data_IF_439380712731
#
_entry.id   IF_439380712731
#
_cell.length_a   1.000
_cell.length_b   1.000
_cell.length_c   1.000
_cell.angle_alpha   90.00
_cell.angle_beta   90.00
_cell.angle_gamma   90.00
#
_symmetry.space_group_name_H-M   'P 1'
#
loop_
_entity.id
_entity.type
_entity.pdbx_description
1 polymer ?
#
# COMPACT_ATOMS: atom_id res chain seq x y z
N UNK A 1 -16.27 9.23 3.52
CA UNK A 1 -15.05 9.93 4.64
C UNK A 1 -13.80 9.95 3.48
N UNK A 2 -12.67 10.47 2.82
CA UNK A 2 -11.59 10.92 2.28
C UNK A 2 -10.65 10.47 3.22
N UNK A 3 -9.42 9.57 3.34
CA UNK A 3 -8.51 9.58 4.08
C UNK A 3 -7.29 9.93 2.82
N UNK A 4 -6.57 11.16 3.78
CA UNK A 4 -5.53 11.91 3.59
C UNK A 4 -4.07 11.09 3.22
N UNK A 5 -4.14 10.80 1.92
CA UNK A 5 -2.74 9.24 2.07
C UNK A 5 -1.58 10.08 2.12
N UNK A 6 -1.40 11.70 1.64
CA UNK A 6 -0.04 12.00 1.94
C UNK A 6 0.14 12.12 3.43
N UNK A 7 -0.57 12.67 4.15
CA UNK A 7 -0.36 12.82 5.52
C UNK A 7 -0.32 11.80 6.22
N UNK A 8 -0.90 10.50 5.93
CA UNK A 8 -0.73 8.96 6.24
C UNK A 8 0.95 8.34 6.04
N UNK A 9 1.28 9.03 4.96
CA UNK A 9 2.74 8.56 4.63
C UNK A 9 3.58 9.22 4.98
N UNK A 10 3.33 10.44 5.84
CA UNK A 10 4.57 11.45 6.13
C UNK A 10 4.14 11.42 8.07
N UNK A 11 2.95 9.62 8.37
CA UNK A 11 2.83 9.70 9.72
C UNK A 11 3.87 8.18 10.03
N UNK A 12 4.11 7.81 8.59
CA UNK A 12 5.21 6.72 9.12
C UNK A 12 6.10 6.70 10.05
N UNK A 13 6.31 5.27 11.25
CA UNK A 13 7.12 5.98 11.99
C UNK A 13 6.18 6.48 13.05
N UNK A 14 5.22 6.82 13.67
CA UNK A 14 4.06 7.79 14.18
C UNK A 14 3.42 6.60 14.92
N UNK A 15 3.19 6.49 16.13
CA UNK A 15 2.19 5.75 16.79
C UNK A 15 0.83 5.94 16.51
N UNK A 16 0.02 4.66 16.49
CA UNK A 16 -1.53 4.66 16.14
C UNK A 16 -2.18 5.47 17.40
N UNK A 17 -1.79 6.42 18.38
CA UNK A 17 -2.58 7.14 19.19
C UNK A 17 -2.67 8.49 18.81
N UNK A 18 -1.40 9.15 18.27
CA UNK A 18 -0.55 10.06 17.42
C UNK A 18 -1.50 10.10 15.82
N UNK A 19 -1.69 9.04 15.17
CA UNK A 19 -2.40 9.34 14.16
C UNK A 19 -3.53 9.28 14.30
N UNK A 20 -4.36 8.37 15.28
CA UNK A 20 -5.54 8.41 15.43
C UNK A 20 -6.27 9.78 16.31
N UNK A 21 -5.11 10.76 16.70
CA UNK A 21 -5.71 11.63 17.73
C UNK A 21 -5.58 12.72 16.52
N UNK A 22 -4.64 12.83 15.66
CA UNK A 22 -4.39 13.74 14.52
C UNK A 22 -5.91 13.61 13.25
N UNK A 23 -6.64 12.53 13.50
CA UNK A 23 -7.61 12.19 12.60
C UNK A 23 -7.56 11.71 11.68
N UNK A 24 -6.56 10.81 11.60
CA UNK A 24 -5.88 10.53 9.84
C UNK A 24 -7.14 9.18 9.92
N UNK A 25 -7.16 8.34 10.87
CA UNK A 25 -7.46 7.12 11.25
C UNK A 25 -9.14 7.36 11.18
N UNK A 26 -10.36 7.02 10.54
CA UNK A 26 -11.77 7.40 11.03
C UNK A 26 -12.28 6.33 11.73
N UNK A 27 -11.40 5.32 11.81
CA UNK A 27 -11.65 3.91 12.62
C UNK A 27 -11.87 3.90 14.31
N UNK A 28 -12.67 3.68 15.12
CA UNK A 28 -12.05 3.23 16.48
C UNK A 28 -11.62 1.95 16.97
N UNK A 29 -11.64 1.29 15.12
CA UNK A 29 -11.07 -0.12 15.71
C UNK A 29 -9.96 0.07 16.08
N UNK A 30 -9.26 -0.38 16.95
CA UNK A 30 -7.20 -0.63 16.98
C UNK A 30 -6.69 -1.96 16.67
N UNK A 31 -5.67 -1.59 16.50
CA UNK A 31 -4.78 -2.52 15.39
C UNK A 31 -4.67 -4.07 16.13
N UNK A 32 -5.19 -5.08 15.37
CA UNK A 32 -5.46 -6.59 15.71
C UNK A 32 -4.17 -7.75 15.23
N UNK A 33 -3.35 -8.48 15.41
CA UNK A 33 -2.77 -9.77 15.20
C UNK A 33 -3.07 -10.92 16.49
N UNK A 34 -2.14 -11.57 15.84
CA UNK A 34 -2.05 -13.15 16.60
C UNK A 34 -1.20 -12.77 17.83
N UNK A 35 -1.62 -13.48 18.84
CA UNK A 35 -0.86 -14.22 20.25
C UNK A 35 0.98 -14.38 19.60
N UNK A 36 1.49 -13.93 19.36
CA UNK A 36 3.27 -14.42 19.15
C UNK A 36 3.65 -13.16 17.89
N UNK A 37 2.76 -12.71 16.81
CA UNK A 37 3.18 -11.74 16.09
C UNK A 37 4.10 -10.52 16.62
N UNK A 38 4.90 -9.94 15.51
CA UNK A 38 5.72 -8.98 15.91
C UNK A 38 4.96 -7.43 16.02
N UNK A 39 3.62 -7.92 14.43
CA UNK A 39 3.22 -7.13 14.05
C UNK A 39 1.66 -7.28 13.98
N UNK A 40 0.79 -6.08 14.32
CA UNK A 40 -0.34 -5.89 14.19
C UNK A 40 -0.99 -4.76 13.41
N UNK A 41 -2.43 -5.21 12.77
CA UNK A 41 -2.86 -5.07 11.66
C UNK A 41 -3.61 -4.26 11.60
N UNK A 42 -4.26 -3.41 11.11
CA UNK A 42 -5.67 -2.70 10.52
C UNK A 42 -6.14 -2.58 9.21
N UNK A 43 -6.84 -3.39 9.16
CA UNK A 43 -7.80 -3.38 7.57
C UNK A 43 -8.41 -2.45 7.82
N UNK A 44 -8.43 -1.28 6.19
CA UNK A 44 -9.78 -0.25 6.37
C UNK A 44 -9.75 -0.47 4.73
N UNK A 45 -10.67 -1.76 4.59
CA UNK A 45 -11.11 -2.15 3.00
C UNK A 45 -12.38 -0.96 2.77
N UNK A 46 -12.95 0.16 3.57
CA UNK A 46 -13.76 0.83 2.75
C UNK A 46 -12.97 1.94 2.49
N UNK A 47 -12.03 2.42 2.41
CA UNK A 47 -10.87 3.05 2.15
C UNK A 47 -9.39 2.60 1.27
N UNK A 48 -9.70 1.51 1.11
CA UNK A 48 -8.44 0.79 0.14
C UNK A 48 -7.29 1.07 0.79
N UNK A 49 -7.02 0.91 2.31
CA UNK A 49 -6.15 1.18 2.97
C UNK A 49 -5.64 -0.37 3.81
N UNK A 50 -4.68 -0.78 4.17
CA UNK A 50 -4.27 -1.62 5.05
C UNK A 50 -2.69 -1.05 6.16
N UNK A 51 -3.02 -1.40 6.93
CA UNK A 51 -1.98 -0.62 7.53
C UNK A 51 -0.98 -1.39 8.62
N UNK A 52 0.08 -1.72 8.92
CA UNK A 52 1.05 -2.68 9.49
C UNK A 52 1.36 -1.79 10.60
N UNK A 53 1.31 -2.20 11.76
CA UNK A 53 2.21 -1.57 12.90
C UNK A 53 3.45 -2.39 14.14
N UNK A 54 4.32 -2.10 14.30
CA UNK A 54 5.20 -2.86 14.88
C UNK A 54 4.19 -3.38 16.80
N UNK A 55 4.14 -4.28 17.38
CA UNK A 55 3.04 -4.59 18.59
C UNK A 55 3.34 -4.15 19.74
N UNK A 56 5.16 -3.64 19.74
CA UNK A 56 5.63 -3.17 20.90
C UNK A 56 5.30 -1.79 21.18
N UNK A 57 5.59 -0.74 20.18
CA UNK A 57 5.21 0.53 20.12
C UNK A 57 4.42 1.06 19.91
N UNK A 58 3.56 -0.02 18.78
CA UNK A 58 2.30 0.39 18.27
C UNK A 58 3.10 1.48 16.83
N UNK A 59 4.19 1.85 16.27
CA UNK A 59 4.61 2.25 15.12
C UNK A 59 3.88 1.89 13.87
N UNK A 60 3.52 2.89 13.09
CA UNK A 60 3.29 2.52 11.85
C UNK A 60 4.79 1.84 10.79
N UNK A 61 4.48 0.87 10.48
CA UNK A 61 5.47 -0.20 10.25
C UNK A 61 5.35 0.19 8.37
N UNK A 62 4.33 -0.03 7.71
CA UNK A 62 3.69 -0.37 6.44
C UNK A 62 2.40 0.06 6.23
N UNK A 63 2.01 1.00 4.86
CA UNK A 63 0.97 1.50 4.39
C UNK A 63 0.95 0.85 3.26
N UNK A 64 -0.15 -0.05 2.67
CA UNK A 64 -0.48 -0.92 1.94
C UNK A 64 -1.45 -0.15 1.28
N UNK A 65 -1.45 0.39 -0.16
CA UNK A 65 -2.54 0.65 -0.83
C UNK A 65 -2.98 0.06 -1.79
N UNK A 66 -4.28 -0.44 -1.66
CA UNK A 66 -5.18 -1.15 -2.89
C UNK A 66 -5.61 0.05 -3.92
N UNK A 67 -5.11 -0.25 -5.27
CA UNK A 67 -5.34 0.76 -6.17
C UNK A 67 -6.65 -0.65 -7.11
N UNK A 68 -6.04 -1.57 -7.26
CA UNK A 68 -6.82 -2.61 -8.08
C UNK A 68 -6.96 -3.59 -7.53
N UNK A 69 -8.33 -4.56 -7.66
CA UNK A 69 -8.88 -5.77 -7.16
C UNK A 69 -9.34 -6.67 -8.44
N UNK A 70 -8.48 -7.58 -8.36
CA UNK A 70 -8.69 -8.86 -9.31
C UNK A 70 -9.98 -9.39 -9.09
N UNK A 71 -10.76 -9.56 -7.48
CA UNK A 71 -11.95 -9.68 -7.97
C UNK A 71 -12.83 -9.01 -8.47
N UNK A 72 -12.84 -7.57 -8.61
CA UNK A 72 -13.54 -6.08 -8.22
C UNK A 72 -13.01 -5.35 -9.59
N UNK A 73 -13.36 -6.06 -11.04
CA UNK A 73 -13.05 -4.62 -11.67
C UNK A 73 -13.18 -3.52 -11.97
N UNK A 74 -14.38 -3.56 -11.51
CA UNK A 74 -14.84 -2.06 -10.77
C UNK A 74 -14.46 -1.13 -9.81
N UNK A 75 -13.69 -1.74 -9.17
CA UNK A 75 -12.96 -1.16 -8.26
C UNK A 75 -12.29 0.13 -8.56
N UNK A 76 -12.78 0.99 -7.92
CA UNK A 76 -11.50 2.35 -8.07
C UNK A 76 -11.03 2.62 -6.21
N UNK A 77 -9.83 3.05 -6.60
CA UNK A 77 -9.57 4.15 -5.46
C UNK A 77 -10.03 5.33 -4.78
N UNK A 78 -10.74 4.97 -3.25
CA UNK A 78 -11.49 5.84 -3.29
C UNK A 78 -10.81 7.15 -2.75
N UNK A 79 -10.11 7.32 -2.21
CA UNK A 79 -8.88 8.90 -1.84
C UNK A 79 -7.83 8.98 -3.07
N UNK A 80 -7.54 10.43 -2.56
CA UNK A 80 -6.57 11.02 -3.45
C UNK A 80 -5.39 10.59 -3.29
N UNK A 81 -4.61 10.09 -4.62
CA UNK A 81 -3.10 9.74 -4.91
C UNK A 81 -2.37 10.65 -4.09
N UNK A 82 -0.78 10.51 -3.13
CA UNK A 82 -0.18 11.79 -2.95
C UNK A 82 0.85 11.63 -4.59
N UNK A 83 1.11 12.83 -5.07
CA UNK A 83 1.91 13.57 -6.26
C UNK A 83 2.96 12.84 -5.73
N UNK A 84 3.79 12.46 -7.06
CA UNK A 84 3.45 12.08 -8.30
C UNK A 84 2.26 11.05 -9.01
N UNK A 85 1.75 10.55 -8.61
CA UNK A 85 1.16 9.30 -8.31
C UNK A 85 -0.75 9.46 -9.08
N UNK A 86 -1.21 8.93 -9.65
CA UNK A 86 -2.50 9.52 -10.22
C UNK A 86 -3.46 7.80 -10.73
N UNK A 87 -4.67 7.92 -10.56
CA UNK A 87 -5.51 6.32 -10.08
C UNK A 87 -5.36 5.53 -11.37
N UNK A 88 -5.17 6.00 -12.73
CA UNK A 88 -4.66 5.23 -13.75
C UNK A 88 -3.98 5.53 -14.02
N UNK A 89 -2.89 4.37 -13.88
CA UNK A 89 -1.47 4.56 -14.91
C UNK A 89 -1.56 3.72 -15.91
N UNK A 90 -1.35 3.69 -16.95
CA UNK A 90 -1.00 2.92 -17.86
C UNK A 90 0.87 2.78 -17.61
N UNK A 91 0.78 1.29 -18.33
CA UNK A 91 2.13 1.30 -18.28
C UNK A 91 3.06 2.11 -19.00
N UNK A 92 2.58 2.70 -20.51
CA UNK A 92 3.18 3.63 -21.09
C UNK A 92 3.28 5.03 -20.15
N UNK A 93 2.44 5.61 -19.11
CA UNK A 93 2.48 6.64 -18.55
C UNK A 93 3.51 6.42 -17.12
N UNK A 94 3.60 5.27 -16.65
CA UNK A 94 4.91 5.02 -15.96
C UNK A 94 6.31 5.25 -16.20
N UNK A 95 6.26 4.63 -17.24
CA UNK A 95 7.47 4.62 -18.57
C UNK A 95 8.03 5.92 -18.45
N UNK A 96 6.92 7.01 -18.83
CA UNK A 96 7.29 8.54 -18.98
C UNK A 96 8.00 9.00 -18.24
N UNK A 97 6.89 8.69 -16.72
CA UNK A 97 7.56 9.46 -15.12
C UNK A 97 8.47 8.85 -14.68
N UNK A 98 8.77 7.40 -14.70
CA UNK A 98 9.86 6.98 -13.97
C UNK A 98 11.00 6.28 -14.64
N UNK A 99 10.90 5.97 -16.00
CA UNK A 99 11.37 5.59 -16.87
C UNK A 99 11.73 4.26 -17.21
N UNK A 100 12.15 3.54 -17.53
CA UNK A 100 12.41 2.16 -18.51
C UNK A 100 12.41 1.26 -16.59
N UNK A 101 11.70 0.08 -16.26
CA UNK A 101 12.02 -1.17 -15.17
C UNK A 101 13.66 -1.12 -15.71
N UNK A 102 14.58 -1.47 -14.77
CA UNK A 102 15.95 -1.91 -14.70
C UNK A 102 15.73 -3.60 -14.63
N UNK A 103 15.34 -4.27 -14.82
CA UNK A 103 14.64 -5.36 -14.50
C UNK A 103 13.18 -6.05 -15.44
N UNK A 104 13.40 -6.54 -16.66
CA UNK A 104 12.08 -6.99 -17.08
C UNK A 104 12.12 -8.33 -17.33
N UNK A 105 11.32 -8.86 -16.45
CA UNK A 105 10.93 -10.56 -17.58
C UNK A 105 9.95 -10.83 -18.34
N UNK A 106 10.11 -11.18 -19.14
CA UNK A 106 8.81 -11.22 -19.90
C UNK A 106 8.02 -12.48 -19.90
N UNK A 107 6.99 -12.25 -20.44
CA UNK A 107 5.91 -13.56 -20.06
C UNK A 107 6.48 -14.89 -20.55
N UNK A 108 6.71 -16.11 -19.41
CA UNK A 108 7.55 -16.86 -19.93
C UNK A 108 6.41 -18.33 -19.30
N UNK A 109 6.27 -18.89 -20.96
CA UNK A 109 5.20 -20.24 -20.45
C UNK A 109 6.06 -21.37 -19.61
N UNK A 110 6.00 -21.50 -18.61
CA UNK A 110 6.77 -22.74 -17.53
C UNK A 110 5.67 -23.65 -17.22
N UNK A 111 6.02 -25.03 -17.66
CA UNK A 111 5.19 -26.11 -17.28
C UNK A 111 3.89 -26.09 -17.94
N UNK A 112 3.57 -25.52 -18.89
CA UNK A 112 2.18 -25.35 -19.58
C UNK A 112 0.99 -24.85 -19.21
N UNK A 113 1.92 -23.71 -17.65
CA UNK A 113 1.18 -23.20 -17.04
C UNK A 113 1.19 -21.52 -18.08
N UNK A 114 0.90 -20.64 -18.55
CA UNK A 114 1.05 -19.62 -19.04
C UNK A 114 1.31 -18.81 -17.50
N UNK A 115 2.71 -18.62 -17.14
CA UNK A 115 2.88 -17.46 -16.40
C UNK A 115 2.88 -16.36 -17.00
N UNK A 116 2.09 -15.53 -17.26
CA UNK A 116 1.64 -13.94 -17.12
C UNK A 116 2.35 -13.27 -16.53
N UNK A 117 3.48 -12.43 -17.53
CA UNK A 117 4.39 -12.06 -16.67
C UNK A 117 3.73 -11.21 -15.80
N UNK A 118 3.14 -11.34 -14.72
CA UNK A 118 2.81 -10.64 -13.76
C UNK A 118 4.29 -9.99 -13.63
N UNK A 119 4.40 -8.88 -13.68
CA UNK A 119 5.48 -8.05 -13.09
C UNK A 119 4.47 -7.86 -11.91
N UNK A 120 5.00 -8.49 -10.85
CA UNK A 120 4.95 -8.46 -9.18
C UNK A 120 5.86 -6.99 -9.22
N UNK A 121 5.34 -6.12 -9.38
CA UNK A 121 4.98 -4.60 -8.96
C UNK A 121 3.96 -4.69 -7.99
N UNK A 122 4.37 -5.63 -6.90
CA UNK A 122 4.48 -5.10 -5.33
C UNK A 122 5.78 -3.85 -5.85
N UNK A 123 4.84 -2.73 -6.01
CA UNK A 123 5.00 -1.52 -5.53
C UNK A 123 5.14 -1.40 -4.33
N UNK A 124 5.96 -1.86 -3.79
CA UNK A 124 6.61 -2.08 -2.00
C UNK A 124 7.43 -0.81 -2.78
N UNK A 125 6.55 0.41 -2.19
CA UNK A 125 7.98 1.63 -2.30
C UNK A 125 8.23 1.03 -0.74
N UNK A 126 9.00 0.30 -0.47
CA UNK A 126 9.82 -0.18 0.73
C UNK A 126 10.61 1.08 0.75
N UNK A 127 10.49 2.17 1.10
CA UNK A 127 11.24 3.29 1.98
C UNK A 127 12.29 2.98 3.11
N UNK A 128 13.18 1.96 2.44
CA UNK A 128 14.17 1.62 2.89
C UNK A 128 15.03 3.28 3.68
N UNK A 129 15.06 3.89 4.68
CA UNK A 129 15.84 4.44 5.07
C UNK A 129 17.11 3.84 5.34
N UNK A 130 17.84 4.55 4.67
CA UNK A 130 19.35 3.98 5.25
C UNK A 130 19.65 4.35 6.99
N UNK A 131 19.82 4.15 7.50
CA UNK A 131 19.95 3.56 8.89
C UNK A 131 21.68 4.10 8.87
#
# INVERSE_FOLDING_TARGET
MTVNVEVLINSLGKSYQEIFDEGLIPYKTKPTGFSGDEVVCLDMVKEGIFLAFYREEKRLKEITLTLLNEKKPLYQFPNELPSPLVSQMSRQWVHEQFGKPEKLRQPQIIMKRQLDGKSYTHCLISAFLPV
#
